data_IF_180829171621
#
_entry.id   IF_180829171621
#
_cell.length_a   1.000
_cell.length_b   1.000
_cell.length_c   1.000
_cell.angle_alpha   90.00
_cell.angle_beta   90.00
_cell.angle_gamma   90.00
#
_symmetry.space_group_name_H-M   'P 1'
#
loop_
_entity.id
_entity.type
_entity.pdbx_description
1 polymer ?
#
# COMPACT_ATOMS: atom_id res chain seq x y z
N UNK A 1 3.61 50.49 14.41
CA UNK A 1 4.08 49.37 14.61
C UNK A 1 3.71 48.40 14.36
N UNK A 2 1.51 48.76 14.50
CA UNK A 2 0.47 47.32 13.78
C UNK A 2 0.72 47.00 12.42
N UNK A 3 1.25 47.75 11.67
CA UNK A 3 1.53 47.44 10.09
C UNK A 3 2.42 46.35 9.75
N UNK A 4 3.64 46.48 10.50
CA UNK A 4 4.97 45.31 10.65
C UNK A 4 3.95 43.62 10.94
N UNK A 5 3.37 44.00 12.08
CA UNK A 5 3.34 42.80 12.66
C UNK A 5 1.68 42.18 11.72
N UNK A 6 0.87 42.94 11.40
CA UNK A 6 -0.09 42.38 10.38
C UNK A 6 0.05 41.66 8.97
N UNK A 7 1.82 42.59 8.62
CA UNK A 7 2.37 42.10 7.65
C UNK A 7 2.77 40.73 7.47
N UNK A 8 4.07 40.12 8.83
CA UNK A 8 4.69 39.34 8.79
C UNK A 8 3.58 37.93 9.29
N UNK A 9 2.40 38.54 9.87
CA UNK A 9 1.05 37.13 10.20
C UNK A 9 0.56 36.52 8.82
N UNK A 10 0.43 37.68 7.88
CA UNK A 10 0.08 37.26 6.33
C UNK A 10 1.06 36.64 5.81
N UNK A 11 2.34 37.21 5.97
CA UNK A 11 3.21 36.41 4.98
C UNK A 11 3.66 35.07 5.80
N UNK A 12 3.62 34.69 7.15
CA UNK A 12 3.89 33.33 8.14
C UNK A 12 2.17 32.80 7.06
N UNK A 13 0.61 33.22 7.19
CA UNK A 13 0.12 32.16 7.04
C UNK A 13 0.20 31.81 5.40
N UNK A 14 0.62 32.95 4.20
CA UNK A 14 0.98 32.36 3.35
C UNK A 14 1.90 31.48 3.06
N UNK A 15 3.16 31.24 3.65
CA UNK A 15 4.25 30.18 3.68
C UNK A 15 3.32 29.02 4.00
N UNK A 16 2.89 29.21 5.34
CA UNK A 16 2.37 28.02 5.72
C UNK A 16 1.09 27.21 4.87
N UNK A 17 0.37 28.01 4.31
CA UNK A 17 -0.56 27.43 3.03
C UNK A 17 0.11 26.99 1.99
N UNK A 18 1.13 27.50 1.65
CA UNK A 18 2.05 27.17 0.15
C UNK A 18 2.50 26.27 0.84
N UNK A 19 3.02 25.54 1.64
CA UNK A 19 3.89 24.43 2.26
C UNK A 19 2.75 23.37 2.43
N UNK A 20 1.93 23.59 2.67
CA UNK A 20 0.56 22.47 2.81
C UNK A 20 -0.36 22.27 1.94
N UNK A 21 -0.17 23.27 1.08
CA UNK A 21 -0.43 22.65 -0.49
C UNK A 21 0.60 21.97 -1.13
N UNK A 22 1.66 22.51 -1.15
CA UNK A 22 3.14 21.82 -1.51
C UNK A 22 2.90 20.02 -0.85
N UNK A 23 2.94 20.54 0.62
CA UNK A 23 3.06 18.94 0.78
C UNK A 23 1.47 17.75 0.46
N UNK A 24 0.37 18.64 0.46
CA UNK A 24 -0.52 17.66 0.00
C UNK A 24 -0.57 17.40 -1.30
N UNK A 25 0.32 17.81 -2.18
CA UNK A 25 0.05 17.83 -3.61
C UNK A 25 1.34 16.79 -3.80
N UNK A 26 2.70 16.50 -3.15
CA UNK A 26 3.64 15.34 -2.63
C UNK A 26 3.07 13.82 -2.68
N UNK A 27 1.91 14.30 -1.43
CA UNK A 27 1.18 13.15 -0.78
C UNK A 27 0.77 12.53 -2.24
N UNK A 28 -0.56 13.39 -2.56
CA UNK A 28 -1.58 13.04 -3.49
C UNK A 28 -0.42 12.26 -4.68
N UNK A 29 0.67 12.52 -5.02
CA UNK A 29 1.32 12.31 -5.67
C UNK A 29 1.80 10.83 -5.69
N UNK A 30 2.08 10.76 -4.50
CA UNK A 30 3.11 9.52 -3.72
C UNK A 30 1.89 8.75 -3.75
N UNK A 31 0.41 9.04 -3.63
CA UNK A 31 -0.78 7.55 -3.26
C UNK A 31 -0.95 7.36 -4.87
N UNK A 32 -0.56 8.80 -5.78
CA UNK A 32 -1.19 7.57 -7.17
C UNK A 32 -0.18 6.57 -8.44
N UNK A 33 1.38 7.45 -7.24
CA UNK A 33 2.58 6.18 -7.83
C UNK A 33 3.09 4.90 -7.10
N UNK A 34 2.23 5.34 -5.89
CA UNK A 34 2.75 3.94 -4.89
C UNK A 34 1.97 2.30 -5.35
N UNK A 35 3.48 2.05 -5.54
CA UNK A 35 3.27 0.72 -5.97
C UNK A 35 4.82 -0.12 -5.50
N UNK A 36 3.99 -1.74 -5.22
CA UNK A 36 4.98 -2.58 -4.34
C UNK A 36 6.15 -2.99 -5.20
N UNK A 37 7.11 -2.86 -4.82
CA UNK A 37 8.95 -3.38 -5.56
C UNK A 37 8.80 -4.73 -5.65
N UNK A 38 9.52 -4.96 -6.62
CA UNK A 38 9.73 -6.00 -7.27
C UNK A 38 11.01 -6.82 -6.01
N UNK A 39 10.61 -8.10 -4.77
CA UNK A 39 11.17 -8.42 -3.90
C UNK A 39 11.19 -7.76 -2.65
N UNK A 40 10.08 -6.83 -2.93
CA UNK A 40 9.39 -6.62 -1.07
C UNK A 40 8.12 -7.44 -0.77
N UNK A 41 8.49 -7.02 0.82
CA UNK A 41 7.28 -8.03 1.12
C UNK A 41 6.19 -7.61 1.21
N UNK A 42 5.30 -8.55 1.49
CA UNK A 42 3.48 -7.85 1.30
C UNK A 42 3.27 -7.14 2.36
N UNK A 43 3.60 -8.06 3.51
CA UNK A 43 3.04 -6.87 4.89
C UNK A 43 4.33 -5.90 5.33
N UNK A 44 4.82 -5.41 4.35
CA UNK A 44 5.78 -3.98 4.65
C UNK A 44 5.56 -3.34 3.92
N UNK A 45 4.98 -3.70 2.53
CA UNK A 45 4.40 -2.83 1.55
C UNK A 45 2.81 -2.45 2.14
N UNK A 46 1.99 -3.12 2.89
CA UNK A 46 0.62 -3.08 3.74
C UNK A 46 1.02 -1.69 4.74
N UNK A 47 2.42 -1.97 5.04
CA UNK A 47 2.34 -1.38 6.50
C UNK A 47 2.70 0.39 6.01
N UNK A 48 3.77 0.41 4.89
CA UNK A 48 3.96 1.90 4.52
C UNK A 48 2.35 2.37 3.76
N UNK A 49 2.18 1.55 3.39
CA UNK A 49 0.90 2.05 3.09
C UNK A 49 -0.26 2.68 4.10
N UNK A 50 -0.36 2.16 5.28
CA UNK A 50 -1.32 2.42 6.06
C UNK A 50 -0.22 4.22 6.87
N UNK A 51 1.02 3.96 6.32
CA UNK A 51 1.61 4.98 6.99
C UNK A 51 1.39 5.87 6.12
N UNK A 52 1.35 6.00 4.84
CA UNK A 52 0.86 7.53 3.91
C UNK A 52 -0.61 7.21 4.01
N UNK A 53 -1.41 6.98 4.45
CA UNK A 53 -3.09 7.24 4.30
C UNK A 53 -3.26 7.89 5.77
N UNK A 54 -2.06 7.60 6.73
CA UNK A 54 -2.19 8.46 7.72
C UNK A 54 -1.16 9.73 7.95
N UNK A 55 -0.53 10.02 6.51
CA UNK A 55 0.17 11.14 6.31
C UNK A 55 -1.03 12.14 5.67
N UNK A 56 -1.50 11.48 4.68
CA UNK A 56 -2.89 12.06 4.58
C UNK A 56 -3.80 12.55 5.17
N UNK A 57 -4.40 11.82 6.04
CA UNK A 57 -4.98 12.27 7.17
C UNK A 57 -4.76 13.05 8.10
N UNK A 58 -3.53 13.54 8.02
CA UNK A 58 -2.50 14.48 8.71
C UNK A 58 -2.86 16.04 8.45
N UNK A 59 -2.95 15.90 7.10
CA UNK A 59 -3.54 17.08 6.22
C UNK A 59 -5.03 16.95 5.61
N UNK A 60 -5.57 17.09 6.25
CA UNK A 60 -6.94 16.43 6.30
C UNK A 60 -7.64 16.01 5.46
N UNK A 61 -6.96 15.04 4.35
CA UNK A 61 -7.40 14.41 3.52
C UNK A 61 -7.86 12.46 3.86
N UNK A 62 -9.08 12.44 3.41
CA UNK A 62 -9.74 11.57 4.01
C UNK A 62 -10.20 10.66 2.47
N UNK A 63 -9.33 9.86 2.97
CA UNK A 63 -10.06 8.37 1.84
C UNK A 63 -11.00 7.89 2.05
N UNK A 64 -12.03 6.84 1.39
CA UNK A 64 -13.12 6.42 2.45
C UNK A 64 -12.59 4.77 2.12
N UNK A 65 -13.36 4.06 2.97
CA UNK A 65 -12.65 2.68 3.22
C UNK A 65 -12.77 1.74 1.66
N UNK A 66 -13.41 2.02 1.13
CA UNK A 66 -13.55 1.37 -0.51
C UNK A 66 -12.35 2.09 -1.30
N UNK A 67 -12.07 3.11 -1.16
CA UNK A 67 -11.08 3.75 -2.11
C UNK A 67 -9.89 3.58 -1.48
N UNK A 68 -9.51 3.10 -0.21
CA UNK A 68 -8.36 2.39 0.22
C UNK A 68 -8.05 1.29 0.08
N UNK A 69 -9.79 0.54 -0.17
CA UNK A 69 -9.01 -1.15 -0.63
C UNK A 69 -8.60 -1.08 -1.91
N UNK A 70 -9.13 -0.42 -3.09
CA UNK A 70 -9.14 0.11 -4.29
C UNK A 70 -7.77 0.27 -4.59
N UNK A 71 -7.50 1.07 -4.16
CA UNK A 71 -6.09 1.74 -4.14
C UNK A 71 -4.67 0.71 -3.40
N UNK A 72 -4.87 -0.11 -2.71
CA UNK A 72 -4.44 -1.02 -2.36
C UNK A 72 -4.02 -2.10 -3.34
N UNK A 73 -5.16 -2.47 -3.96
CA UNK A 73 -5.35 -3.61 -4.97
C UNK A 73 -4.86 -3.01 -6.13
N UNK A 74 -4.75 -1.95 -6.20
CA UNK A 74 -4.26 -1.46 -7.19
C UNK A 74 -2.32 -1.30 -7.54
N UNK A 75 -2.04 -1.33 -6.22
CA UNK A 75 -0.32 -0.83 -5.93
C UNK A 75 0.24 -2.63 -5.88
N UNK A 76 -0.79 -3.26 -6.46
CA UNK A 76 0.27 -4.83 -6.07
C UNK A 76 0.64 -5.12 -7.04
N UNK A 77 1.64 -6.25 -7.65
CA UNK A 77 1.64 -6.49 -8.83
C UNK A 77 0.97 -7.50 -9.84
N UNK A 78 1.05 -7.39 -10.75
CA UNK A 78 0.28 -8.46 -11.82
C UNK A 78 0.25 -9.86 -11.48
N UNK A 79 0.88 -10.08 -10.63
CA UNK A 79 0.60 -11.88 -10.09
C UNK A 79 -0.37 -11.67 -9.18
N UNK A 80 -0.97 -10.51 -8.48
CA UNK A 80 -2.20 -10.81 -7.46
C UNK A 80 -3.30 -10.42 -8.68
N UNK A 81 -3.30 -10.38 -9.89
CA UNK A 81 -4.47 -9.62 -10.93
C UNK A 81 -5.54 -11.00 -10.33
N UNK A 82 -5.27 -12.52 -10.26
CA UNK A 82 -6.44 -12.92 -10.41
C UNK A 82 -7.45 -13.21 -9.11
N UNK A 83 -6.62 -12.72 -7.75
CA UNK A 83 -6.98 -12.41 -6.64
C UNK A 83 -7.92 -11.63 -6.50
N UNK A 84 -7.25 -10.01 -7.10
CA UNK A 84 -7.79 -8.43 -7.13
C UNK A 84 -9.53 -9.17 -8.21
N UNK A 85 -9.27 -9.39 -9.07
CA UNK A 85 -10.55 -9.73 -9.75
C UNK A 85 -11.05 -11.18 -8.98
N UNK A 86 -11.06 -12.04 -8.21
CA UNK A 86 -11.89 -12.73 -7.51
C UNK A 86 -12.39 -11.76 -6.11
N UNK A 87 -11.54 -11.16 -5.81
CA UNK A 87 -12.34 -9.92 -4.74
C UNK A 87 -13.65 -8.88 -4.96
N UNK A 88 -13.09 -8.59 -6.25
CA UNK A 88 -14.24 -7.54 -6.86
C UNK A 88 -15.44 -7.99 -7.33
N UNK A 89 -15.05 -9.43 -7.68
CA UNK A 89 -16.69 -9.94 -7.90
C UNK A 89 -17.12 -10.86 -7.20
N UNK A 90 -16.75 -10.75 -5.79
CA UNK A 90 -17.08 -11.93 -4.86
C UNK A 90 -17.92 -11.10 -3.90
N UNK A 91 -17.69 -9.91 -3.61
CA UNK A 91 -18.23 -9.24 -2.54
C UNK A 91 -18.65 -8.33 -2.58
N UNK A 92 -19.83 -8.00 -2.44
CA UNK A 92 -20.97 -6.48 -1.91
C UNK A 92 -20.26 -5.69 -1.76
N UNK A 93 -19.73 -5.76 -0.54
CA UNK A 93 -18.85 -5.20 0.45
C UNK A 93 -17.50 -4.95 0.80
N UNK A 94 -16.72 -4.45 0.19
CA UNK A 94 -15.28 -4.44 0.66
C UNK A 94 -14.35 -3.56 1.73
N UNK A 95 -14.07 -4.48 2.57
CA UNK A 95 -13.20 -3.42 4.13
C UNK A 95 -12.10 -3.51 3.77
N UNK A 96 -11.14 -2.31 4.26
CA UNK A 96 -9.51 -2.07 4.44
C UNK A 96 -9.05 -3.62 5.19
N UNK A 97 -9.68 -3.55 5.97
CA UNK A 97 -9.73 -4.24 6.98
C UNK A 97 -9.33 -5.77 6.54
N UNK A 98 -10.68 -6.40 5.85
CA UNK A 98 -10.90 -7.66 5.52
C UNK A 98 -10.07 -7.80 4.50
N UNK A 99 -9.29 -6.42 3.71
CA UNK A 99 -8.69 -6.85 2.55
C UNK A 99 -7.15 -7.19 3.04
N UNK A 100 -6.76 -6.71 4.13
CA UNK A 100 -5.50 -6.73 4.53
C UNK A 100 -5.59 -8.14 5.13
N UNK A 101 -6.55 -8.55 6.16
CA UNK A 101 -6.68 -9.92 6.87
C UNK A 101 -6.56 -11.12 5.06
N UNK A 102 -7.28 -11.04 4.26
CA UNK A 102 -7.00 -11.95 3.10
C UNK A 102 -5.65 -12.00 2.49
N UNK A 103 -5.29 -10.43 1.78
CA UNK A 103 -3.76 -10.76 1.47
C UNK A 103 -2.55 -10.98 2.18
N UNK A 104 -2.41 -11.16 4.05
CA UNK A 104 -1.70 -11.81 4.43
C UNK A 104 -1.84 -12.97 4.38
N UNK A 105 -3.11 -13.54 4.09
CA UNK A 105 -3.32 -14.91 4.68
C UNK A 105 -2.84 -15.30 3.09
N UNK A 106 -3.43 -14.65 1.90
CA UNK A 106 -2.40 -15.57 0.89
C UNK A 106 -1.29 -15.68 0.56
N UNK A 107 -0.32 -14.49 0.89
CA UNK A 107 1.03 -14.55 1.49
C UNK A 107 1.46 -15.60 2.55
N UNK A 108 0.95 -16.06 3.40
CA UNK A 108 1.53 -17.42 4.25
C UNK A 108 1.03 -18.46 3.28
N UNK A 109 -0.22 -18.53 2.68
CA UNK A 109 -0.04 -19.63 1.61
C UNK A 109 1.23 -19.94 0.71
N UNK A 110 1.33 -18.66 0.05
CA UNK A 110 2.01 -18.16 -1.49
C UNK A 110 3.55 -18.62 -0.93
N UNK A 111 3.91 -18.60 0.36
CA UNK A 111 5.32 -18.90 1.03
C UNK A 111 5.82 -20.49 1.39
N UNK A 112 4.19 -20.69 2.24
CA UNK A 112 3.88 -22.49 2.26
C UNK A 112 4.24 -23.27 1.08
N UNK A 113 3.64 -22.93 0.16
CA UNK A 113 3.46 -23.54 -1.21
C UNK A 113 4.81 -23.70 -2.03
N UNK A 114 5.58 -22.24 -1.78
CA UNK A 114 7.28 -22.02 -2.04
C UNK A 114 7.91 -23.19 -1.53
N UNK A 115 7.65 -23.25 -0.54
CA UNK A 115 8.65 -24.22 0.48
C UNK A 115 8.47 -25.56 -0.13
N UNK A 116 7.36 -26.40 0.17
CA UNK A 116 6.81 -27.64 0.02
C UNK A 116 7.49 -28.03 -1.70
N UNK A 117 7.29 -26.82 -2.76
CA UNK A 117 8.08 -27.41 -4.18
C UNK A 117 9.36 -27.35 -4.22
N UNK A 118 9.74 -26.31 -3.08
CA UNK A 118 11.62 -26.46 -3.18
C UNK A 118 12.13 -28.03 -2.33
N UNK A 119 11.38 -28.38 -1.69
CA UNK A 119 11.52 -29.72 -0.96
C UNK A 119 11.58 -30.98 -1.89
N UNK A 120 10.46 -31.14 -3.02
CA UNK A 120 10.05 -31.72 -3.73
C UNK A 120 11.42 -32.28 -4.86
N UNK A 121 11.56 -30.73 -5.16
CA UNK A 121 12.82 -30.87 -5.94
C UNK A 121 13.36 -31.38 -5.79
N UNK A 122 14.40 -30.72 -4.44
CA UNK A 122 15.40 -31.20 -3.74
C UNK A 122 15.71 -32.78 -3.80
N UNK A 123 14.58 -33.70 -3.09
CA UNK A 123 13.85 -34.89 -3.36
C UNK A 123 14.52 -35.80 -4.27
N UNK A 124 13.75 -35.27 -5.45
CA UNK A 124 13.79 -35.41 -6.61
C UNK A 124 15.33 -35.90 -7.71
N UNK A 125 15.58 -34.39 -7.04
CA UNK A 125 17.39 -34.24 -7.64
C UNK A 125 18.33 -35.50 -6.56
N UNK A 126 18.02 -35.82 -5.39
CA UNK A 126 18.49 -37.09 -4.73
C UNK A 126 18.78 -38.36 -5.37
N UNK A 127 17.36 -38.56 -5.69
CA UNK A 127 16.78 -39.61 -6.02
C UNK A 127 17.43 -40.03 -7.25
N UNK A 128 17.54 -39.07 -8.26
CA UNK A 128 17.84 -39.08 -9.34
C UNK A 128 19.66 -39.28 -9.64
N UNK A 129 19.90 -39.23 -8.56
CA UNK A 129 22.06 -39.27 -8.38
C UNK A 129 22.46 -40.68 -7.68
N UNK A 130 21.39 -41.32 -7.36
CA UNK A 130 21.76 -42.81 -6.81
C UNK A 130 21.97 -44.00 -7.81
N UNK A 131 21.37 -43.19 -9.40
CA UNK A 131 20.87 -44.40 -10.58
C UNK A 131 22.84 -44.51 -11.35
#
# INVERSE_FOLDING_TARGET
MEKISSALWKRLETLYATRSLANYLVLKQLLFTFHMNKGELLRDHISQFITLLNDLKNVEVHIDDEDQTMLLLCSLPLSYKSFRETLIYSRHKLSFKDMKGHLLSKDKLDNKFGLDRKADKQASVLVASKK
#
